data_IF_329925336862
#
_entry.id   IF_329925336862
#
_cell.length_a   1.000
_cell.length_b   1.000
_cell.length_c   1.000
_cell.angle_alpha   90.00
_cell.angle_beta   90.00
_cell.angle_gamma   90.00
#
_symmetry.space_group_name_H-M   'P 1'
#
loop_
_entity.id
_entity.type
_entity.pdbx_description
1 polymer ?
#
# COMPACT_ATOMS: atom_id res chain seq x y z
N UNK A 1 15.29 19.78 -4.49
CA UNK A 1 14.77 18.62 -4.00
C UNK A 1 15.91 17.72 -3.62
N UNK A 2 15.26 17.47 -2.23
CA UNK A 2 16.73 16.39 -1.67
C UNK A 2 16.71 15.22 -2.71
N UNK A 3 17.52 15.01 -2.92
CA UNK A 3 17.65 13.21 -3.54
C UNK A 3 17.19 12.69 -2.21
N UNK A 4 15.51 11.94 -2.77
CA UNK A 4 15.42 10.83 -1.53
C UNK A 4 16.06 9.36 -1.44
N UNK A 5 16.78 8.91 -0.16
CA UNK A 5 17.46 7.42 -0.48
C UNK A 5 16.31 6.75 -1.00
N UNK A 6 17.04 5.70 -1.66
CA UNK A 6 15.88 4.63 -2.04
C UNK A 6 15.21 4.15 -1.15
N UNK A 7 13.95 3.51 -0.83
CA UNK A 7 12.89 3.03 0.46
C UNK A 7 13.80 1.93 1.03
N UNK A 8 13.50 2.09 2.13
CA UNK A 8 14.48 0.88 2.92
C UNK A 8 13.63 -0.52 2.24
N UNK A 9 14.99 -1.69 2.55
CA UNK A 9 14.92 -2.58 2.81
C UNK A 9 13.33 -3.01 3.67
N UNK A 10 12.24 -3.87 2.94
CA UNK A 10 11.31 -3.99 4.20
C UNK A 10 11.17 -5.50 4.25
N UNK A 11 11.64 -5.99 3.61
CA UNK A 11 11.05 -7.83 4.16
C UNK A 11 12.44 -8.38 2.69
N UNK A 12 13.02 -9.16 3.61
CA UNK A 12 14.15 -9.84 3.53
C UNK A 12 13.74 -11.51 2.78
N UNK A 13 13.38 -11.77 1.82
CA UNK A 13 13.21 -13.52 1.75
C UNK A 13 14.36 -14.35 1.63
N UNK A 14 14.43 -15.38 2.33
CA UNK A 14 15.47 -16.13 2.91
C UNK A 14 15.25 -17.72 1.75
N UNK A 15 16.49 -18.32 1.44
CA UNK A 15 16.54 -19.61 1.06
C UNK A 15 17.47 -20.24 2.20
N UNK A 16 17.09 -20.90 3.01
CA UNK A 16 18.25 -21.20 3.91
C UNK A 16 18.76 -20.00 4.95
N UNK A 17 19.73 -19.99 4.91
CA UNK A 17 20.55 -18.97 5.81
C UNK A 17 20.92 -18.00 4.68
N UNK A 18 20.69 -18.05 3.38
CA UNK A 18 21.21 -16.99 2.00
C UNK A 18 20.06 -16.22 2.17
N UNK A 19 20.38 -14.48 2.02
CA UNK A 19 18.82 -13.91 1.21
C UNK A 19 18.80 -14.48 -0.51
N UNK A 20 17.87 -14.63 -0.80
CA UNK A 20 17.41 -14.73 -2.12
C UNK A 20 16.66 -13.66 -2.71
N UNK A 21 15.80 -12.89 -1.98
CA UNK A 21 15.03 -11.41 -2.32
C UNK A 21 15.08 -10.84 -1.57
N UNK A 22 15.33 -9.24 -1.62
CA UNK A 22 14.81 -8.37 -0.94
C UNK A 22 14.16 -7.15 -1.10
N UNK A 23 12.81 -7.08 -0.67
CA UNK A 23 11.98 -6.26 -1.58
C UNK A 23 11.65 -4.62 -0.77
N UNK A 24 12.31 -3.43 -1.35
CA UNK A 24 11.77 -2.49 -1.27
C UNK A 24 10.80 -1.73 -1.22
N UNK A 25 10.19 -0.78 -0.05
CA UNK A 25 8.92 -0.13 0.07
C UNK A 25 8.63 1.11 1.23
N UNK A 26 7.85 1.31 1.08
CA UNK A 26 6.96 2.32 2.17
C UNK A 26 6.01 1.79 2.99
N UNK A 27 5.73 1.86 4.36
CA UNK A 27 4.88 1.61 5.02
C UNK A 27 4.52 3.07 5.28
N UNK A 28 3.22 3.23 5.79
CA UNK A 28 2.25 4.17 6.75
C UNK A 28 1.32 3.52 7.29
N UNK A 29 1.15 3.47 8.59
CA UNK A 29 0.17 3.45 9.33
C UNK A 29 -0.46 4.71 10.14
N UNK A 30 -1.54 4.79 10.15
CA UNK A 30 -2.07 5.53 10.98
C UNK A 30 -3.44 5.15 11.76
N UNK A 31 -3.62 5.88 12.66
CA UNK A 31 -4.73 5.73 13.47
C UNK A 31 -6.03 5.94 13.16
N UNK A 32 -7.21 5.83 14.00
CA UNK A 32 -8.40 6.31 13.74
C UNK A 32 -8.66 8.05 13.48
N UNK A 33 -8.03 8.70 13.34
CA UNK A 33 -8.18 9.97 13.03
C UNK A 33 -7.44 10.62 11.98
N UNK A 34 -6.35 9.75 11.20
CA UNK A 34 -5.87 9.79 10.16
C UNK A 34 -4.54 10.10 10.37
N UNK A 35 -3.70 10.43 11.75
CA UNK A 35 -2.94 10.34 11.89
C UNK A 35 -2.07 9.40 11.95
N UNK A 36 -0.44 9.87 10.90
CA UNK A 36 0.68 8.78 10.80
C UNK A 36 1.10 8.36 12.54
N UNK A 37 0.92 6.74 12.49
CA UNK A 37 1.27 6.64 14.13
C UNK A 37 2.75 5.60 13.77
N UNK A 38 3.28 5.63 12.62
CA UNK A 38 4.45 5.19 11.76
C UNK A 38 4.84 5.30 10.16
N UNK A 39 5.41 6.37 9.53
CA UNK A 39 5.96 6.04 8.33
C UNK A 39 7.34 5.70 8.11
N UNK A 40 7.69 4.49 7.33
CA UNK A 40 8.39 4.41 6.37
C UNK A 40 8.88 4.38 5.37
N UNK A 41 10.12 4.83 4.79
CA UNK A 41 10.27 5.21 3.48
C UNK A 41 9.51 6.20 2.69
N UNK A 42 9.84 6.66 1.95
CA UNK A 42 8.69 7.63 1.04
C UNK A 42 6.70 6.76 1.13
N UNK A 43 6.33 7.36 1.99
CA UNK A 43 4.99 7.52 2.10
C UNK A 43 4.18 8.60 1.08
N UNK A 44 4.76 9.46 0.65
CA UNK A 44 4.34 10.79 0.07
C UNK A 44 4.02 10.64 -1.58
N UNK A 45 5.03 10.11 -1.97
CA UNK A 45 5.24 9.75 -3.78
C UNK A 45 4.01 8.86 -4.01
N UNK A 46 2.89 9.65 -5.07
CA UNK A 46 2.01 9.00 -5.78
C UNK A 46 2.45 7.70 -6.61
N UNK A 47 1.53 6.80 -6.02
CA UNK A 47 1.53 5.32 -6.75
C UNK A 47 0.05 5.29 -7.72
N UNK A 48 0.04 4.51 -8.61
CA UNK A 48 -1.06 3.53 -9.00
C UNK A 48 -1.39 2.66 -7.77
N UNK A 49 -2.59 2.71 -7.26
CA UNK A 49 -3.37 1.50 -6.22
C UNK A 49 -3.48 0.11 -7.05
N UNK A 50 -3.43 0.11 -7.98
CA UNK A 50 -3.65 -1.49 -8.73
C UNK A 50 -4.91 -2.03 -7.99
N UNK A 51 -4.54 -3.09 -7.82
CA UNK A 51 -6.04 -4.14 -7.25
C UNK A 51 -6.08 -3.50 -5.59
N UNK A 52 -5.55 -2.57 -4.91
CA UNK A 52 -5.76 -2.11 -3.62
C UNK A 52 -6.93 -0.60 -3.72
N UNK A 53 -7.51 -0.37 -4.95
CA UNK A 53 -8.18 0.76 -4.95
C UNK A 53 -9.55 -0.53 -5.02
N UNK A 54 -10.07 -1.55 -5.02
CA UNK A 54 -11.51 -2.17 -4.99
C UNK A 54 -12.24 -1.99 -3.63
N UNK A 55 -11.93 -1.29 -3.07
CA UNK A 55 -12.74 -1.23 -1.85
C UNK A 55 -13.50 -0.15 -2.27
N UNK A 56 -12.89 1.04 -2.74
CA UNK A 56 -13.49 2.34 -3.61
C UNK A 56 -14.15 1.96 -4.57
N UNK A 57 -13.76 1.37 -5.43
CA UNK A 57 -14.40 0.81 -6.21
C UNK A 57 -15.63 0.15 -6.23
N UNK A 58 -16.10 -0.44 -4.68
CA UNK A 58 -16.87 -1.72 -4.79
C UNK A 58 -17.75 -0.03 -3.68
N UNK A 59 -17.52 0.48 -3.51
CA UNK A 59 -18.26 1.43 -2.46
C UNK A 59 -18.90 2.16 -3.84
N UNK A 60 -18.38 2.56 -5.16
CA UNK A 60 -19.51 2.84 -5.48
C UNK A 60 -20.39 1.92 -6.46
N UNK A 61 -19.76 0.58 -6.85
CA UNK A 61 -20.87 -0.47 -7.05
C UNK A 61 -21.93 -0.46 -6.39
N UNK A 62 -21.64 -0.53 -4.87
CA UNK A 62 -23.22 -0.54 -4.09
C UNK A 62 -23.64 0.49 -3.67
N UNK A 63 -23.19 1.80 -3.95
CA UNK A 63 -24.01 3.11 -4.20
C UNK A 63 -24.80 3.29 -5.00
N UNK A 64 -24.55 2.49 -6.23
CA UNK A 64 -25.50 2.61 -7.54
C UNK A 64 -26.65 1.20 -7.25
N UNK A 65 -26.46 0.62 -6.47
CA UNK A 65 -27.46 -0.24 -6.08
C UNK A 65 -27.14 -1.62 -7.22
N UNK A 66 -25.93 -1.43 -8.45
CA UNK A 66 -25.80 -2.58 -9.20
C UNK A 66 -25.46 -3.66 -8.41
N UNK A 67 -24.79 -3.85 -7.18
CA UNK A 67 -24.23 -4.88 -6.63
C UNK A 67 -25.83 -6.23 -6.43
N UNK A 68 -26.85 -5.52 -6.01
CA UNK A 68 -28.11 -6.14 -5.89
C UNK A 68 -28.55 -6.58 -6.81
N UNK A 69 -28.40 -5.48 -8.36
CA UNK A 69 -29.21 -6.47 -9.38
C UNK A 69 -28.78 -7.51 -10.00
N UNK A 70 -29.48 -8.63 -9.15
CA UNK A 70 -29.53 -9.67 -9.62
C UNK A 70 -30.04 -9.90 -11.14
N UNK A 71 -29.50 -10.07 -12.09
CA UNK A 71 -30.51 -10.43 -13.21
C UNK A 71 -31.26 -11.42 -13.42
#
# INVERSE_FOLDING_TARGET
MASKSANPVLVDVLRGDRSESSHRGAIAIADTRGRLVLALGDVETPNYPRSAVKSLQALALVESGAADASI
#
